data_IF_462612064040
#
_entry.id   IF_462612064040
#
_cell.length_a   1.000
_cell.length_b   1.000
_cell.length_c   1.000
_cell.angle_alpha   90.00
_cell.angle_beta   90.00
_cell.angle_gamma   90.00
#
_symmetry.space_group_name_H-M   'P 1'
#
loop_
_entity.id
_entity.type
_entity.pdbx_description
1 polymer ?
#
# COMPACT_ATOMS: atom_id res chain seq x y z
N UNK A 1 1.74 -7.66 0.11
CA UNK A 1 1.50 -8.12 -1.13
C UNK A 1 1.59 -6.92 -2.47
N UNK A 2 2.12 -7.65 -3.78
CA UNK A 2 1.94 -6.81 -5.23
C UNK A 2 0.83 -6.85 -5.67
N UNK A 3 0.40 -5.24 -6.47
CA UNK A 3 -0.90 -5.71 -6.44
C UNK A 3 -1.19 -6.74 -8.21
N UNK A 4 -0.10 -6.61 -8.85
CA UNK A 4 0.34 -7.21 -10.21
C UNK A 4 -0.25 -9.03 -10.14
N UNK A 5 0.47 -9.10 -9.00
CA UNK A 5 -0.21 -10.63 -9.05
C UNK A 5 -1.27 -11.11 -8.44
N UNK A 6 -2.15 -10.43 -7.95
CA UNK A 6 -3.43 -10.34 -7.15
C UNK A 6 -4.59 -9.95 -8.58
N UNK A 7 -4.06 -9.40 -9.54
CA UNK A 7 -4.78 -9.38 -10.98
C UNK A 7 -4.65 -10.55 -11.70
N UNK A 8 -3.71 -11.54 -11.83
CA UNK A 8 -3.48 -12.60 -12.31
C UNK A 8 -4.42 -13.24 -11.72
N UNK A 9 -4.72 -13.18 -10.75
CA UNK A 9 -5.58 -14.62 -9.47
C UNK A 9 -6.74 -14.83 -9.99
N UNK A 10 -7.62 -15.65 -10.52
CA UNK A 10 -8.78 -16.10 -10.54
C UNK A 10 -9.73 -15.83 -9.26
N UNK A 11 -11.31 -14.85 -9.31
CA UNK A 11 -11.96 -14.43 -8.20
C UNK A 11 -12.26 -15.59 -7.35
N UNK A 12 -12.12 -16.95 -7.93
CA UNK A 12 -12.21 -18.16 -6.90
C UNK A 12 -10.72 -18.06 -5.58
N UNK A 13 -9.90 -17.90 -6.50
CA UNK A 13 -8.69 -17.58 -5.77
C UNK A 13 -8.30 -16.60 -4.90
N UNK A 14 -8.58 -15.56 -5.13
CA UNK A 14 -8.66 -14.02 -4.78
C UNK A 14 -9.69 -14.22 -3.69
N UNK A 15 -10.75 -15.15 -3.60
CA UNK A 15 -11.80 -15.43 -2.47
C UNK A 15 -10.90 -15.80 -1.64
N UNK A 16 -10.28 -17.33 -1.75
CA UNK A 16 -9.93 -18.44 -0.97
C UNK A 16 -8.80 -17.14 -0.26
N UNK A 17 -7.70 -16.65 -1.30
CA UNK A 17 -6.21 -15.90 0.13
C UNK A 17 -7.15 -14.61 0.60
N UNK A 18 -8.03 -14.39 0.44
CA UNK A 18 -9.06 -13.11 1.60
C UNK A 18 -9.00 -14.28 2.76
N UNK A 19 -9.54 -15.07 2.69
CA UNK A 19 -9.71 -16.19 3.81
C UNK A 19 -8.55 -16.84 4.78
N UNK A 20 -7.83 -16.80 3.99
CA UNK A 20 -6.47 -17.56 3.91
C UNK A 20 -5.74 -15.97 5.32
N UNK A 21 -5.72 -14.70 4.39
CA UNK A 21 -5.33 -13.51 5.22
C UNK A 21 -5.87 -13.23 6.64
N UNK A 22 -7.54 -13.39 6.30
CA UNK A 22 -8.44 -12.87 7.59
C UNK A 22 -8.07 -14.29 9.18
N UNK A 23 -7.39 -15.47 8.82
CA UNK A 23 -7.20 -15.99 9.52
C UNK A 23 -5.48 -16.32 9.97
N UNK A 24 -5.15 -15.72 9.27
CA UNK A 24 -3.32 -15.02 9.84
C UNK A 24 -3.81 -13.43 11.07
N UNK A 25 -4.56 -13.17 9.98
CA UNK A 25 -4.94 -11.42 10.97
C UNK A 25 -5.29 -11.98 12.44
N UNK A 26 -6.32 -13.10 11.96
CA UNK A 26 -6.99 -13.58 13.64
C UNK A 26 -5.85 -13.91 14.89
N UNK A 27 -4.86 -15.00 14.59
CA UNK A 27 -3.86 -15.77 14.67
C UNK A 27 -3.02 -14.56 15.13
N UNK A 28 -2.51 -13.05 14.79
CA UNK A 28 -1.50 -12.00 15.14
C UNK A 28 -2.58 -11.41 16.09
N UNK A 29 -3.80 -11.54 16.13
CA UNK A 29 -5.10 -10.42 16.81
C UNK A 29 -4.65 -11.27 18.12
N UNK A 30 -4.56 -12.53 18.04
CA UNK A 30 -4.72 -13.74 19.18
C UNK A 30 -3.50 -13.27 19.97
N UNK A 31 -1.86 -13.21 19.13
CA UNK A 31 -0.57 -13.13 20.24
C UNK A 31 -0.42 -11.64 20.50
N UNK A 32 -1.32 -10.83 19.49
CA UNK A 32 -1.49 -9.24 20.13
C UNK A 32 -1.89 -9.08 21.50
N UNK A 33 -3.43 -9.60 21.56
CA UNK A 33 -4.17 -9.89 23.06
C UNK A 33 -3.38 -10.37 24.65
N UNK A 34 -2.53 -11.32 24.13
CA UNK A 34 -1.59 -12.37 24.65
C UNK A 34 -0.03 -11.12 25.43
N UNK A 35 0.05 -10.14 24.58
CA UNK A 35 0.90 -9.73 24.35
C UNK A 35 2.56 -10.21 23.90
N UNK A 36 2.62 -11.21 22.93
CA UNK A 36 4.03 -12.03 22.69
C UNK A 36 3.64 -11.96 21.17
N UNK A 37 3.52 -10.87 20.80
CA UNK A 37 3.41 -10.33 19.40
C UNK A 37 5.00 -9.35 19.19
N UNK A 38 6.07 -10.33 18.14
CA UNK A 38 7.07 -10.17 17.77
C UNK A 38 7.01 -9.18 16.80
N UNK A 39 5.61 -8.48 16.11
CA UNK A 39 5.92 -7.87 15.26
C UNK A 39 4.70 -6.84 14.53
N UNK A 40 3.97 -6.04 15.62
CA UNK A 40 2.88 -5.44 15.53
C UNK A 40 2.76 -5.00 14.14
N UNK A 41 4.04 -4.71 13.20
CA UNK A 41 3.79 -4.38 11.92
C UNK A 41 3.20 -5.00 10.80
N UNK A 42 3.38 -6.41 10.90
CA UNK A 42 2.72 -7.24 10.11
C UNK A 42 1.26 -7.29 10.31
N UNK A 43 0.58 -6.71 11.25
CA UNK A 43 -0.71 -6.61 11.45
C UNK A 43 -1.61 -5.23 10.37
N UNK A 44 -0.82 -4.43 10.56
CA UNK A 44 -0.76 -3.48 9.38
C UNK A 44 -0.15 -4.19 7.86
N UNK A 45 0.45 -5.01 7.97
CA UNK A 45 1.07 -5.16 6.34
C UNK A 45 -0.44 -6.64 5.65
N UNK A 46 -0.96 -7.38 6.63
CA UNK A 46 -1.92 -8.22 6.77
C UNK A 46 -3.14 -7.49 6.30
N UNK A 47 -3.34 -6.25 6.60
CA UNK A 47 -4.78 -5.64 6.67
C UNK A 47 -5.08 -5.13 5.47
N UNK A 48 -3.59 -4.73 4.72
CA UNK A 48 -3.64 -3.94 3.32
C UNK A 48 -3.56 -4.59 2.71
N UNK A 49 -3.13 -5.94 2.91
CA UNK A 49 -3.19 -7.29 1.77
C UNK A 49 -4.70 -7.56 1.49
N UNK A 50 -5.15 -7.98 3.18
CA UNK A 50 -6.53 -8.20 2.70
C UNK A 50 -7.47 -6.77 2.04
N UNK A 51 -7.15 -5.96 1.93
CA UNK A 51 -8.15 -4.90 1.28
C UNK A 51 -7.78 -4.46 -0.04
N UNK A 52 -6.49 -5.08 -0.40
CA UNK A 52 -6.43 -5.31 -2.01
C UNK A 52 -6.59 -5.96 -2.74
N UNK A 53 -6.89 -7.46 -1.81
CA UNK A 53 -7.44 -8.47 -2.49
C UNK A 53 -9.16 -7.99 -2.87
N UNK A 54 -9.85 -7.60 -1.37
CA UNK A 54 -10.90 -7.16 -1.89
C UNK A 54 -11.40 -5.78 -2.47
N UNK A 55 -10.25 -5.51 -2.84
CA UNK A 55 -10.44 -4.14 -4.17
C UNK A 55 -10.39 -4.87 -5.29
N UNK A 56 -9.35 -5.56 -5.93
CA UNK A 56 -9.18 -6.56 -7.01
C UNK A 56 -10.16 -7.48 -7.63
N UNK A 57 -11.08 -8.43 -6.22
CA UNK A 57 -12.24 -8.72 -6.55
C UNK A 57 -13.51 -7.85 -6.91
N UNK A 58 -13.35 -7.05 -6.69
CA UNK A 58 -14.59 -5.70 -6.78
C UNK A 58 -14.02 -5.53 -8.39
N UNK A 59 -12.97 -4.79 -8.57
CA UNK A 59 -12.94 -4.22 -9.96
C UNK A 59 -13.61 -5.73 -10.85
N UNK A 60 -13.13 -6.86 -10.34
CA UNK A 60 -13.25 -8.39 -11.25
C UNK A 60 -14.96 -7.94 -11.48
N UNK A 61 -15.51 -8.05 -10.51
CA UNK A 61 -17.06 -8.18 -10.36
C UNK A 61 -17.70 -6.65 -10.97
N UNK A 62 -16.92 -5.47 -10.94
CA UNK A 62 -17.69 -4.78 -11.85
C UNK A 62 -16.95 -4.51 -13.30
N UNK A 63 -16.61 -5.32 -13.57
CA UNK A 63 -16.07 -5.63 -15.11
C UNK A 63 -15.30 -4.19 -15.84
N UNK A 64 -14.38 -3.69 -14.37
CA UNK A 64 -13.77 -2.67 -15.02
C UNK A 64 -12.19 -2.91 -14.95
N UNK A 65 -12.06 -3.45 -15.70
CA UNK A 65 -10.30 -3.80 -15.81
C UNK A 65 -10.08 -2.41 -16.19
N UNK A 66 -9.45 -2.19 -15.27
CA UNK A 66 -8.16 -0.53 -15.28
C UNK A 66 -7.16 -1.57 -16.10
N UNK A 67 -6.97 -0.95 -17.78
CA UNK A 67 -5.54 -2.10 -17.94
C UNK A 67 -4.39 -1.07 -17.17
N UNK A 68 -3.25 -1.68 -17.26
CA UNK A 68 -2.03 -1.16 -16.84
C UNK A 68 -1.73 -0.57 -17.85
N UNK A 69 -2.10 1.17 -17.47
CA UNK A 69 -1.43 1.80 -17.84
C UNK A 69 -0.08 2.30 -17.25
N UNK A 70 1.00 2.23 -17.27
CA UNK A 70 2.01 2.50 -16.78
C UNK A 70 2.07 3.68 -16.14
N UNK A 71 1.27 4.09 -15.07
CA UNK A 71 1.38 5.33 -14.30
C UNK A 71 3.15 6.08 -14.21
N UNK A 72 3.27 6.99 -15.27
CA UNK A 72 4.40 7.41 -14.94
C UNK A 72 4.55 8.08 -14.28
N UNK A 73 5.86 8.06 -13.18
CA UNK A 73 6.06 8.29 -12.11
C UNK A 73 5.72 10.04 -11.53
N UNK A 74 5.17 9.85 -11.22
CA UNK A 74 5.04 12.01 -10.72
C UNK A 74 6.24 11.97 -9.59
N UNK A 75 7.47 12.29 -10.52
CA UNK A 75 8.66 12.70 -9.67
C UNK A 75 8.20 13.50 -8.66
N UNK A 76 8.06 13.98 -7.85
CA UNK A 76 8.46 14.97 -6.72
C UNK A 76 9.22 15.56 -6.87
N UNK A 77 9.27 15.87 -8.21
CA UNK A 77 9.68 17.40 -8.07
C UNK A 77 9.27 18.81 -7.85
N UNK A 78 9.65 19.06 -6.19
CA UNK A 78 9.38 19.96 -5.03
C UNK A 78 10.23 20.05 -4.80
N UNK A 79 11.13 21.03 -4.73
CA UNK A 79 12.27 21.35 -4.29
C UNK A 79 11.54 22.10 -3.04
N UNK A 80 12.34 21.43 -2.01
CA UNK A 80 12.90 22.69 -0.74
C UNK A 80 14.18 22.91 -1.01
N UNK A 81 14.68 23.76 -1.52
CA UNK A 81 15.14 24.67 -1.70
C UNK A 81 14.76 26.40 -0.55
N UNK A 82 14.57 26.10 0.32
CA UNK A 82 14.34 27.06 0.82
C UNK A 82 16.62 27.27 1.47
N UNK A 83 17.17 28.09 1.02
CA UNK A 83 18.18 28.47 1.75
C UNK A 83 18.85 29.39 0.50
N UNK A 84 19.13 30.58 0.95
CA UNK A 84 19.98 31.81 0.20
C UNK A 84 19.30 32.93 -0.89
N UNK A 85 18.59 33.49 -0.15
CA UNK A 85 18.29 34.89 -0.67
C UNK A 85 18.20 35.93 0.30
N UNK A 86 19.82 35.80 0.91
CA UNK A 86 20.21 37.17 1.78
C UNK A 86 21.64 37.67 1.73
N UNK A 87 21.41 38.04 0.74
CA UNK A 87 22.92 38.74 0.00
C UNK A 87 22.89 39.65 -1.11
N UNK A 88 21.70 40.59 -0.83
CA UNK A 88 21.49 41.70 -1.45
C UNK A 88 21.83 42.90 -0.95
N UNK A 89 22.70 43.01 0.58
CA UNK A 89 22.46 43.93 0.78
C UNK A 89 24.21 44.76 1.45
N UNK A 90 25.13 44.41 0.66
CA UNK A 90 26.32 44.90 0.84
C UNK A 90 27.01 45.61 -0.62
N UNK A 91 26.07 46.00 -1.93
CA UNK A 91 26.78 46.37 -2.79
C UNK A 91 25.82 47.74 -3.27
N UNK A 92 25.81 48.83 -2.13
CA UNK A 92 25.42 50.23 -2.58
C UNK A 92 26.78 51.11 -2.07
N UNK A 93 27.76 50.96 -2.17
CA UNK A 93 28.63 51.37 -1.89
C UNK A 93 29.80 52.59 -2.88
#
# INVERSE_FOLDING_TARGET
MKADILRDLSPAELAAKSEELREQLLKLRFQQTTGQIENPQMLRGIRRDIARVMTVLREKELGVEVPLAPTETRTTSGNNSIDTELEQIKETG
#
